data_IF_588322652018
#
_entry.id   IF_588322652018
#
_cell.length_a   1.000
_cell.length_b   1.000
_cell.length_c   1.000
_cell.angle_alpha   90.00
_cell.angle_beta   90.00
_cell.angle_gamma   90.00
#
_symmetry.space_group_name_H-M   'P 1'
#
loop_
_entity.id
_entity.type
_entity.pdbx_description
1 polymer ?
#
# COMPACT_ATOMS: atom_id res chain seq x y z
N UNK A 1 12.91 -6.02 -0.03
CA UNK A 1 12.82 -5.76 1.55
C UNK A 1 11.60 -5.97 2.11
N UNK A 2 10.94 -6.02 1.66
CA UNK A 2 9.06 -6.53 2.29
C UNK A 2 9.03 -7.87 2.58
N UNK A 3 9.60 -8.73 1.99
CA UNK A 3 9.83 -10.49 2.10
C UNK A 3 10.74 -10.53 3.61
N UNK A 4 11.66 -9.63 3.81
CA UNK A 4 12.84 -9.69 4.47
C UNK A 4 11.85 -9.11 6.10
N UNK A 5 11.36 -8.04 5.84
CA UNK A 5 10.82 -7.57 7.12
C UNK A 5 9.85 -8.53 7.74
N UNK A 6 9.11 -9.69 6.30
CA UNK A 6 7.94 -10.47 6.89
C UNK A 6 8.81 -11.68 7.73
N UNK A 7 9.57 -12.14 7.05
CA UNK A 7 10.50 -13.18 8.05
C UNK A 7 10.96 -13.12 9.05
N UNK A 8 11.40 -11.41 9.43
CA UNK A 8 11.76 -10.99 10.37
C UNK A 8 10.94 -10.89 11.44
N UNK A 9 9.57 -10.26 11.07
CA UNK A 9 8.15 -10.47 11.92
C UNK A 9 8.02 -12.05 12.51
N UNK A 10 7.85 -12.71 11.24
CA UNK A 10 7.55 -14.14 11.58
C UNK A 10 8.49 -15.18 12.73
N UNK A 11 9.79 -15.01 12.53
CA UNK A 11 10.87 -15.10 13.40
C UNK A 11 10.67 -14.81 15.06
N UNK A 12 10.22 -13.47 14.89
CA UNK A 12 9.91 -12.55 16.33
C UNK A 12 8.41 -13.38 17.26
N UNK A 13 7.34 -14.01 16.30
CA UNK A 13 6.79 -14.07 16.70
C UNK A 13 6.95 -15.49 17.05
N UNK A 14 7.37 -15.96 16.39
CA UNK A 14 7.64 -17.78 16.70
C UNK A 14 8.35 -17.86 17.95
N UNK A 15 9.30 -16.84 18.41
CA UNK A 15 10.22 -16.54 19.35
C UNK A 15 9.28 -16.29 20.37
N UNK A 16 8.30 -15.36 20.90
CA UNK A 16 7.38 -14.59 21.57
C UNK A 16 6.34 -16.16 21.83
N UNK A 17 5.79 -16.61 21.13
CA UNK A 17 5.39 -18.15 21.13
C UNK A 17 5.68 -19.33 21.70
N UNK A 18 6.90 -19.30 21.90
CA UNK A 18 7.88 -20.90 22.49
C UNK A 18 7.93 -19.95 23.71
N UNK A 19 8.20 -18.24 24.04
CA UNK A 19 8.79 -17.56 25.23
C UNK A 19 7.43 -17.80 26.28
N UNK A 20 6.25 -17.81 25.40
CA UNK A 20 5.07 -17.24 26.26
C UNK A 20 4.01 -19.07 26.17
N UNK A 21 4.74 -20.23 26.02
CA UNK A 21 4.43 -21.20 25.91
C UNK A 21 3.48 -21.60 27.26
N UNK A 22 4.39 -21.81 27.95
CA UNK A 22 4.00 -22.28 29.25
C UNK A 22 3.33 -20.75 30.39
N UNK A 23 3.25 -19.76 29.73
CA UNK A 23 2.79 -18.60 30.33
C UNK A 23 1.26 -18.70 30.38
N UNK A 24 0.42 -18.86 31.44
CA UNK A 24 -1.14 -18.46 31.46
C UNK A 24 -1.36 -16.91 31.77
N UNK A 25 -2.64 -16.70 30.81
CA UNK A 25 -3.14 -15.40 31.36
C UNK A 25 -3.67 -15.48 32.41
N UNK A 26 -3.91 -14.53 33.41
CA UNK A 26 -4.29 -14.16 35.05
C UNK A 26 -5.97 -14.25 34.85
N UNK A 27 -6.48 -14.10 34.17
CA UNK A 27 -8.29 -14.40 34.10
C UNK A 27 -8.63 -15.50 32.99
N UNK A 28 -8.34 -15.97 32.79
CA UNK A 28 -8.65 -16.80 31.48
C UNK A 28 -7.83 -18.21 31.40
N UNK A 29 -6.41 -18.57 31.97
CA UNK A 29 -5.51 -19.51 32.46
C UNK A 29 -5.33 -19.91 30.42
N UNK A 30 -5.67 -19.25 29.83
CA UNK A 30 -5.30 -20.06 28.66
C UNK A 30 -3.71 -19.36 28.11
N UNK A 31 -2.75 -20.04 27.53
CA UNK A 31 -1.77 -19.70 27.32
C UNK A 31 -1.42 -18.62 26.19
N UNK A 32 -1.02 -18.07 26.59
CA UNK A 32 -0.50 -16.67 26.11
C UNK A 32 0.36 -16.78 24.63
N UNK A 33 0.79 -17.87 24.17
CA UNK A 33 1.30 -17.87 22.99
C UNK A 33 0.42 -17.92 22.39
N UNK A 34 -0.90 -17.89 22.24
CA UNK A 34 -1.67 -18.00 21.39
C UNK A 34 -2.26 -16.46 20.86
N UNK A 35 -1.92 -15.29 21.84
CA UNK A 35 -1.65 -13.96 20.99
C UNK A 35 -0.52 -13.90 19.64
N UNK A 36 0.87 -14.62 20.00
CA UNK A 36 1.64 -14.80 19.49
C UNK A 36 1.44 -15.53 18.05
N UNK A 37 1.15 -16.79 18.15
CA UNK A 37 0.28 -17.40 17.31
C UNK A 37 -0.50 -16.77 15.86
N UNK A 38 -1.15 -15.86 16.52
CA UNK A 38 -1.65 -15.14 15.30
C UNK A 38 -1.06 -13.89 14.51
N UNK A 39 0.40 -13.66 15.06
CA UNK A 39 1.33 -12.94 14.36
C UNK A 39 2.16 -14.06 12.96
N UNK A 40 2.74 -15.59 13.69
CA UNK A 40 3.02 -16.53 12.62
C UNK A 40 1.56 -16.46 11.54
N UNK A 41 0.56 -16.90 11.58
CA UNK A 41 -0.60 -17.09 10.67
C UNK A 41 -0.70 -15.57 9.55
N UNK A 42 -0.46 -14.63 10.63
CA UNK A 42 -0.22 -13.44 9.45
C UNK A 42 0.76 -13.31 8.84
N UNK A 43 1.78 -13.44 9.13
CA UNK A 43 2.63 -13.01 8.61
C UNK A 43 3.54 -14.49 7.35
N UNK A 44 2.90 -15.78 7.56
CA UNK A 44 3.15 -16.95 6.85
C UNK A 44 1.59 -16.90 5.31
N UNK A 45 0.65 -15.99 5.60
CA UNK A 45 -0.23 -15.49 4.49
C UNK A 45 0.68 -14.24 3.78
N UNK A 46 0.95 -12.88 4.41
CA UNK A 46 1.61 -11.87 3.66
C UNK A 46 3.40 -12.17 3.34
N UNK A 47 3.72 -13.76 3.53
CA UNK A 47 4.92 -13.96 2.83
C UNK A 47 4.22 -14.25 1.35
N UNK A 48 3.27 -15.65 1.66
CA UNK A 48 2.47 -16.08 0.39
C UNK A 48 2.04 -14.74 -0.51
N UNK A 49 1.06 -13.79 -0.27
CA UNK A 49 1.05 -12.75 -1.15
C UNK A 49 1.87 -12.31 -1.79
N UNK A 50 3.07 -11.39 -1.28
CA UNK A 50 4.24 -10.97 -1.40
C UNK A 50 4.97 -11.68 -2.58
N UNK A 51 5.25 -13.26 -2.24
CA UNK A 51 5.64 -14.16 -3.27
C UNK A 51 4.76 -13.90 -4.42
N UNK A 52 3.76 -14.27 -4.27
CA UNK A 52 2.87 -14.20 -5.72
C UNK A 52 3.08 -13.02 -6.11
N UNK A 53 3.02 -11.91 -5.54
CA UNK A 53 3.09 -10.62 -6.68
C UNK A 53 5.03 -10.32 -6.65
N UNK A 54 5.46 -11.01 -6.25
CA UNK A 54 6.62 -10.95 -6.43
C UNK A 54 6.74 -11.62 -8.25
N UNK A 55 6.58 -12.90 -8.03
CA UNK A 55 6.37 -13.63 -8.97
C UNK A 55 6.09 -12.93 -10.18
N UNK A 56 4.53 -12.09 -10.21
CA UNK A 56 4.03 -11.70 -11.36
C UNK A 56 4.46 -10.19 -11.77
N UNK A 57 5.47 -9.40 -10.74
CA UNK A 57 6.50 -8.62 -11.06
C UNK A 57 7.18 -8.98 -12.55
N UNK A 58 8.09 -10.16 -11.89
CA UNK A 58 9.03 -10.61 -12.53
C UNK A 58 8.89 -11.48 -13.49
N UNK A 59 7.75 -11.77 -13.56
CA UNK A 59 7.56 -12.41 -15.09
C UNK A 59 6.47 -11.68 -16.05
N UNK A 60 6.38 -10.02 -15.57
CA UNK A 60 6.09 -9.26 -16.34
C UNK A 60 4.47 -8.73 -16.64
N UNK A 61 3.90 -9.95 -15.42
CA UNK A 61 1.90 -9.96 -15.56
C UNK A 61 1.60 -9.11 -15.00
N UNK A 62 2.32 -7.82 -14.72
CA UNK A 62 1.50 -6.54 -14.20
C UNK A 62 1.36 -5.95 -15.48
N UNK A 63 0.09 -5.18 -15.54
CA UNK A 63 -0.50 -4.26 -16.53
C UNK A 63 0.02 -3.17 -16.41
N UNK A 64 0.79 -1.88 -17.59
CA UNK A 64 1.20 -1.31 -17.26
C UNK A 64 0.31 -0.14 -16.61
N UNK A 65 -0.68 -0.58 -16.42
CA UNK A 65 -2.14 0.55 -16.19
C UNK A 65 -1.93 0.51 -13.94
N UNK A 66 -1.21 -0.36 -13.62
CA UNK A 66 -0.70 -0.90 -11.98
C UNK A 66 0.38 -0.64 -11.81
N UNK A 67 1.04 -0.22 -12.47
CA UNK A 67 2.54 0.60 -12.61
C UNK A 67 2.16 1.93 -12.36
N UNK A 68 1.65 2.58 -13.15
CA UNK A 68 1.43 4.18 -13.16
C UNK A 68 0.27 4.37 -11.99
N UNK A 69 1.21 3.99 -10.35
CA UNK A 69 -0.18 4.17 -9.22
C UNK A 69 -0.18 5.76 -8.83
N UNK A 70 0.88 6.44 -9.54
CA UNK A 70 0.75 7.99 -8.94
C UNK A 70 1.89 8.71 -9.94
N UNK A 71 1.16 9.47 -10.71
CA UNK A 71 1.60 10.50 -11.59
C UNK A 71 2.07 11.79 -10.78
N UNK A 72 3.01 12.08 -10.31
CA UNK A 72 3.09 13.39 -9.16
C UNK A 72 1.62 14.10 -9.52
N UNK A 73 0.63 14.65 -8.36
CA UNK A 73 0.01 15.11 -8.37
C UNK A 73 0.03 16.83 -8.91
N UNK A 74 1.33 16.94 -8.38
CA UNK A 74 1.68 18.46 -9.20
C UNK A 74 1.45 18.94 -10.52
N UNK A 75 2.63 17.64 -11.56
CA UNK A 75 2.67 17.56 -12.76
C UNK A 75 0.89 18.07 -13.06
N UNK A 76 0.28 16.93 -12.65
CA UNK A 76 -1.41 16.57 -13.21
C UNK A 76 -1.99 18.44 -13.04
N UNK A 77 -1.95 18.55 -11.48
CA UNK A 77 -2.44 19.90 -11.64
C UNK A 77 -1.78 21.15 -12.33
N UNK A 78 -0.74 21.21 -12.28
CA UNK A 78 -0.20 22.04 -13.34
C UNK A 78 -0.80 22.10 -14.86
N UNK A 79 -0.92 20.94 -15.41
CA UNK A 79 -1.64 20.56 -16.52
C UNK A 79 -2.89 21.48 -16.64
N UNK A 80 -3.61 20.54 -15.69
CA UNK A 80 -4.80 21.63 -15.43
C UNK A 80 -5.03 23.04 -15.22
N UNK A 81 -4.04 24.04 -14.63
CA UNK A 81 -3.88 25.01 -14.74
C UNK A 81 -3.30 25.96 -15.38
N UNK A 82 -2.87 25.21 -16.34
CA UNK A 82 -2.02 25.92 -17.51
C UNK A 82 -3.65 25.76 -18.81
N UNK A 83 -4.01 24.22 -18.67
CA UNK A 83 -4.81 24.34 -19.28
C UNK A 83 -6.24 24.96 -19.36
N UNK A 84 -6.61 25.10 -17.89
CA UNK A 84 -7.80 26.10 -17.43
C UNK A 84 -7.18 27.34 -17.86
N UNK A 85 -6.30 28.02 -17.53
CA UNK A 85 -6.14 29.15 -17.52
C UNK A 85 -6.15 29.78 -19.21
N UNK A 86 -5.59 28.83 -19.80
CA UNK A 86 -5.59 28.90 -21.86
C UNK A 86 -7.51 29.01 -21.64
N UNK A 87 -8.15 28.33 -21.61
CA UNK A 87 -9.66 28.65 -21.90
C UNK A 87 -10.06 29.95 -21.32
N UNK A 88 -9.36 30.65 -20.27
CA UNK A 88 -10.45 31.74 -20.12
C UNK A 88 -9.92 33.05 -21.00
N UNK A 89 -8.94 32.97 -21.53
CA UNK A 89 -8.05 34.15 -22.19
C UNK A 89 -9.14 34.57 -23.51
N UNK A 90 -9.90 33.57 -23.81
CA UNK A 90 -10.52 34.17 -25.58
C UNK A 90 -12.03 34.54 -25.19
N UNK A 91 -12.35 35.12 -24.20
CA UNK A 91 -13.77 35.25 -24.43
C UNK A 91 -13.87 37.12 -25.21
N UNK A 92 -13.98 37.15 -26.44
CA UNK A 92 -13.98 37.99 -26.98
C UNK A 92 -14.61 39.08 -26.33
N UNK A 93 -14.35 40.23 -26.33
CA UNK A 93 -15.31 41.25 -26.04
C UNK A 93 -16.18 41.38 -27.60
N UNK A 94 -17.20 41.27 -27.29
CA UNK A 94 -18.12 41.28 -28.91
C UNK A 94 -18.61 42.62 -28.93
N UNK A 95 -17.57 44.05 -29.46
CA UNK A 95 -18.48 45.19 -30.32
C UNK A 95 -19.70 45.17 -30.43
N UNK A 96 -20.10 45.86 -29.38
CA UNK A 96 -21.70 47.72 -29.38
C UNK A 96 -20.52 48.52 -29.76
N UNK A 97 -20.68 49.16 -30.87
CA UNK A 97 -21.86 49.24 -31.49
C UNK A 97 -22.00 50.78 -31.60
N UNK A 98 -20.73 51.53 -32.31
CA UNK A 98 -20.75 52.64 -32.66
C UNK A 98 -22.25 53.63 -33.68
N UNK A 99 -23.52 53.52 -33.16
CA UNK A 99 -23.96 54.77 -33.74
C UNK A 99 -24.76 56.01 -32.58
#
# INVERSE_FOLDING_TARGET
VMLYIVWLLFQGSLAQARINWDVTAPTTGASMAIVYAAGLVFAACAALILAIDLYRLLSGQIADEDLVMVQESEEAVQLQQILGSAGTTHAFPGKEGAR
#
